data_IF_571707227097
#
_entry.id   IF_571707227097
#
_cell.length_a   1.000
_cell.length_b   1.000
_cell.length_c   1.000
_cell.angle_alpha   90.00
_cell.angle_beta   90.00
_cell.angle_gamma   90.00
#
_symmetry.space_group_name_H-M   'P 1'
#
loop_
_entity.id
_entity.type
_entity.pdbx_description
1 polymer ?
#
# COMPACT_ATOMS: atom_id res chain seq x y z
N UNK A 1 22.86 -15.11 -5.08
CA UNK A 1 21.88 -15.95 -4.65
C UNK A 1 21.72 -14.88 -2.87
N UNK A 2 22.90 -15.01 -2.17
CA UNK A 2 23.33 -14.51 -0.95
C UNK A 2 23.03 -12.93 -0.88
N UNK A 3 23.44 -12.11 -1.88
CA UNK A 3 23.04 -11.18 -2.17
C UNK A 3 21.47 -10.46 -2.44
N UNK A 4 20.73 -11.21 -3.15
CA UNK A 4 19.41 -11.05 -3.19
C UNK A 4 18.58 -10.74 -2.09
N UNK A 5 19.14 -11.64 -1.30
CA UNK A 5 18.89 -12.53 0.26
C UNK A 5 19.14 -11.05 0.75
N UNK A 6 20.06 -10.82 1.22
CA UNK A 6 20.51 -9.50 1.86
C UNK A 6 19.37 -7.90 1.48
N UNK A 7 19.49 -7.85 0.23
CA UNK A 7 18.90 -7.09 -0.49
C UNK A 7 17.37 -7.04 -0.08
N UNK A 8 16.40 -8.13 0.44
CA UNK A 8 15.17 -8.14 0.71
C UNK A 8 15.24 -7.85 1.93
N UNK A 9 16.18 -8.30 2.69
CA UNK A 9 16.38 -7.90 4.17
C UNK A 9 16.39 -6.50 4.55
N UNK A 10 17.22 -5.82 3.62
CA UNK A 10 17.72 -4.28 3.71
C UNK A 10 16.12 -3.72 3.56
N UNK A 11 14.95 -3.95 2.21
CA UNK A 11 14.19 -3.60 2.43
C UNK A 11 13.37 -3.43 2.67
N UNK A 12 12.95 -4.44 3.59
CA UNK A 12 11.92 -4.77 4.59
C UNK A 12 12.12 -3.91 5.99
N UNK A 13 13.50 -4.01 6.21
CA UNK A 13 13.97 -3.19 7.10
C UNK A 13 13.10 -1.37 6.99
N UNK A 14 13.60 -0.99 6.18
CA UNK A 14 13.18 0.29 5.75
C UNK A 14 11.66 0.54 5.64
N UNK A 15 10.61 -0.56 5.64
CA UNK A 15 9.22 0.05 6.39
C UNK A 15 9.06 0.58 7.07
N UNK A 16 9.83 0.17 8.50
CA UNK A 16 9.00 1.83 9.31
C UNK A 16 9.21 2.95 8.89
N UNK A 17 10.43 3.40 8.25
CA UNK A 17 10.28 4.75 7.29
C UNK A 17 9.21 4.71 6.24
N UNK A 18 8.49 3.71 5.64
CA UNK A 18 8.15 3.98 3.96
C UNK A 18 6.42 3.86 4.60
N UNK A 19 6.36 2.87 5.84
CA UNK A 19 5.01 1.80 5.76
C UNK A 19 4.34 2.75 7.20
N UNK A 20 4.52 4.00 7.52
CA UNK A 20 3.83 4.79 8.82
C UNK A 20 2.49 4.94 9.16
N UNK A 21 2.31 3.67 9.90
CA UNK A 21 0.79 4.02 10.49
C UNK A 21 0.24 5.59 10.91
N UNK A 22 -1.02 5.64 10.36
CA UNK A 22 -1.70 6.94 11.02
C UNK A 22 -2.91 7.42 11.48
N UNK A 23 -3.23 7.78 12.44
CA UNK A 23 -4.58 7.31 13.32
C UNK A 23 -5.21 8.73 12.42
N UNK A 24 -6.04 8.54 11.79
CA UNK A 24 -7.83 9.28 11.39
C UNK A 24 -7.69 10.64 13.04
N UNK A 25 -7.93 9.70 13.91
CA UNK A 25 -8.66 10.42 15.12
C UNK A 25 -7.80 11.71 15.33
N UNK A 26 -6.42 11.28 15.27
CA UNK A 26 -5.36 11.96 15.98
C UNK A 26 -5.36 13.29 14.99
N UNK A 27 -5.14 12.88 13.73
CA UNK A 27 -5.53 13.97 12.67
C UNK A 27 -6.39 15.02 11.86
N UNK A 28 -7.78 14.28 12.53
CA UNK A 28 -8.92 15.16 12.84
C UNK A 28 -8.84 15.89 13.88
N UNK A 29 -8.91 15.49 15.35
CA UNK A 29 -8.12 16.47 16.35
C UNK A 29 -7.37 17.52 16.48
N UNK A 30 -6.44 17.39 15.89
CA UNK A 30 -5.08 17.94 15.29
C UNK A 30 -5.64 19.00 14.12
N UNK A 31 -6.27 19.01 13.14
CA UNK A 31 -6.83 19.55 12.41
C UNK A 31 -8.14 20.33 12.86
N UNK A 32 -8.84 19.94 13.65
CA UNK A 32 -9.73 20.84 14.42
C UNK A 32 -9.34 22.23 15.59
N UNK A 33 -8.08 21.39 16.10
CA UNK A 33 -7.32 22.24 17.50
C UNK A 33 -6.35 23.57 16.00
N UNK A 34 -6.15 22.78 15.62
CA UNK A 34 -5.28 24.21 14.83
C UNK A 34 -6.07 24.94 13.81
N UNK A 35 -7.12 24.73 13.48
CA UNK A 35 -8.06 25.92 12.80
C UNK A 35 -7.33 25.03 10.94
N UNK A 36 -7.39 24.23 11.44
CA UNK A 36 -7.40 23.64 9.38
C UNK A 36 -5.78 23.52 9.27
N UNK A 37 -4.87 24.06 9.92
CA UNK A 37 -3.49 23.70 9.50
C UNK A 37 -2.78 22.67 9.43
N UNK A 38 -3.20 21.42 10.75
CA UNK A 38 -2.69 20.28 10.34
C UNK A 38 -2.97 19.34 8.73
N UNK A 39 -4.25 20.12 8.59
CA UNK A 39 -4.71 18.89 7.44
C UNK A 39 -3.37 19.36 6.40
N UNK A 40 -2.53 20.08 5.73
CA UNK A 40 -1.57 20.08 5.02
C UNK A 40 -0.45 19.04 5.23
N UNK A 41 0.22 18.82 6.30
CA UNK A 41 0.81 17.85 6.74
C UNK A 41 0.13 16.15 6.92
N UNK A 42 -1.22 16.11 7.08
CA UNK A 42 -1.99 15.02 7.19
C UNK A 42 -1.94 14.65 5.68
N UNK A 43 -2.79 15.54 4.47
CA UNK A 43 -2.55 15.39 2.94
C UNK A 43 -1.05 14.82 2.92
N UNK A 44 -0.58 15.58 3.18
CA UNK A 44 1.21 15.30 2.25
C UNK A 44 2.01 13.97 3.03
N UNK A 45 1.62 13.31 4.24
CA UNK A 45 1.79 12.22 4.62
C UNK A 45 1.29 11.01 4.31
N UNK A 46 0.17 11.31 3.74
CA UNK A 46 -0.96 10.50 2.91
C UNK A 46 -0.36 10.00 1.77
N UNK A 47 0.00 11.13 1.19
CA UNK A 47 0.49 10.92 -0.60
C UNK A 47 2.04 10.37 -0.50
N UNK A 48 2.78 10.88 0.47
CA UNK A 48 3.99 10.63 0.46
C UNK A 48 4.12 8.97 1.00
N UNK A 49 3.07 8.40 2.13
CA UNK A 49 3.21 7.16 2.57
C UNK A 49 2.67 6.16 1.35
N UNK A 50 1.56 6.23 0.32
CA UNK A 50 1.45 5.71 -0.91
C UNK A 50 2.47 5.76 -1.86
N UNK A 51 3.00 6.76 -1.73
CA UNK A 51 4.40 6.64 -3.19
C UNK A 51 5.74 5.96 -2.58
N UNK A 52 5.94 6.15 -1.41
CA UNK A 52 7.06 5.30 -0.33
C UNK A 52 6.77 3.92 -0.55
N UNK A 53 5.39 3.59 -0.16
CA UNK A 53 5.06 2.08 -0.14
C UNK A 53 5.23 1.20 -1.32
N UNK A 54 4.16 1.81 -2.41
CA UNK A 54 4.03 1.15 -3.26
C UNK A 54 5.77 1.06 -4.50
N UNK A 55 6.73 1.95 -4.05
CA UNK A 55 7.85 2.01 -4.64
C UNK A 55 8.92 0.90 -3.51
N UNK A 56 8.95 0.61 -2.89
CA UNK A 56 9.25 -0.42 -1.97
C UNK A 56 8.92 -1.53 -2.20
N UNK A 57 7.57 -1.50 -2.53
CA UNK A 57 6.64 -3.29 -2.90
C UNK A 57 7.29 -3.20 -4.15
N UNK A 58 6.92 -2.73 -5.13
CA UNK A 58 7.71 -3.18 -6.25
C UNK A 58 8.99 -3.71 -6.55
N UNK A 59 9.97 -2.82 -5.57
CA UNK A 59 11.36 -3.42 -5.58
C UNK A 59 11.49 -4.95 -4.64
N UNK A 60 10.75 -4.89 -3.68
CA UNK A 60 10.45 -6.19 -3.25
C UNK A 60 10.59 -7.62 -4.41
N UNK A 61 9.03 -7.32 -4.96
CA UNK A 61 8.46 -7.95 -5.84
C UNK A 61 9.43 -8.31 -6.35
N UNK A 62 9.88 -7.71 -7.29
CA UNK A 62 11.39 -7.52 -8.24
C UNK A 62 12.92 -8.41 -7.20
N UNK A 63 12.72 -8.03 -6.26
CA UNK A 63 14.10 -8.82 -5.55
C UNK A 63 13.20 -10.31 -5.58
N UNK A 64 12.51 -10.67 -5.41
CA UNK A 64 11.74 -11.84 -4.91
C UNK A 64 11.52 -12.53 -6.65
N UNK A 65 11.16 -12.31 -7.61
CA UNK A 65 11.06 -12.91 -8.53
C UNK A 65 12.61 -13.17 -8.92
N UNK A 66 13.01 -12.10 -9.00
CA UNK A 66 14.95 -12.58 -9.29
C UNK A 66 15.08 -13.67 -8.60
N UNK A 67 14.95 -13.58 -7.31
CA UNK A 67 15.68 -14.83 -6.38
C UNK A 67 15.18 -15.83 -6.64
N UNK A 68 13.77 -16.01 -7.32
CA UNK A 68 12.95 -17.47 -7.64
C UNK A 68 13.22 -17.44 -8.76
N UNK A 69 13.66 -16.96 -9.65
CA UNK A 69 13.75 -16.96 -11.08
C UNK A 69 12.39 -17.22 -11.66
N UNK A 70 11.22 -16.57 -11.30
CA UNK A 70 9.85 -16.22 -11.49
C UNK A 70 9.98 -15.37 -12.56
N UNK A 71 8.98 -15.79 -13.74
CA UNK A 71 8.77 -14.55 -14.94
C UNK A 71 7.78 -14.20 -14.57
N UNK A 72 7.29 -12.86 -14.38
CA UNK A 72 6.16 -12.09 -13.47
C UNK A 72 4.96 -12.52 -14.47
N UNK A 73 4.22 -13.18 -14.10
CA UNK A 73 2.66 -13.30 -14.93
C UNK A 73 1.56 -12.24 -15.54
N UNK A 74 1.91 -10.86 -14.93
CA UNK A 74 1.81 -9.97 -15.17
C UNK A 74 2.56 -8.90 -15.12
N UNK A 75 2.54 -7.49 -15.73
CA UNK A 75 3.29 -6.48 -15.81
C UNK A 75 2.86 -5.83 -14.58
N UNK A 76 4.25 -4.79 -13.54
CA UNK A 76 4.44 -4.38 -12.70
C UNK A 76 3.38 -2.85 -13.15
N UNK A 77 2.53 -2.66 -12.22
CA UNK A 77 1.39 -1.58 -12.44
C UNK A 77 2.68 -0.52 -12.24
N UNK A 78 2.56 0.21 -13.41
CA UNK A 78 3.27 1.28 -13.29
C UNK A 78 2.37 2.94 -12.70
N UNK A 79 2.15 3.05 -11.47
CA UNK A 79 1.81 3.91 -10.88
C UNK A 79 2.99 4.85 -10.65
N UNK A 80 2.43 6.19 -11.14
CA UNK A 80 3.21 7.23 -11.38
C UNK A 80 2.81 7.51 -9.95
N UNK A 81 4.19 8.05 -9.40
CA UNK A 81 4.33 8.70 -7.70
C UNK A 81 4.01 9.90 -8.10
N UNK A 82 2.85 10.45 -7.29
CA UNK A 82 2.54 11.71 -6.85
C UNK A 82 3.13 12.84 -6.43
N UNK A 83 3.59 13.82 -6.97
CA UNK A 83 4.06 15.21 -6.23
C UNK A 83 2.97 15.54 -4.92
N UNK A 84 3.75 15.11 -3.87
CA UNK A 84 2.96 15.12 -2.83
C UNK A 84 3.08 16.64 -2.30
N UNK A 85 3.75 17.29 -2.11
CA UNK A 85 3.68 19.07 -2.22
C UNK A 85 2.86 19.63 -2.99
N UNK A 86 2.61 19.44 -4.48
CA UNK A 86 1.74 19.70 -5.04
C UNK A 86 0.55 19.51 -5.02
N UNK A 87 -0.24 18.21 -4.86
CA UNK A 87 -1.20 17.46 -4.70
C UNK A 87 -1.76 18.15 -3.16
N UNK A 88 -0.93 18.33 -2.25
CA UNK A 88 -0.71 18.98 -1.03
C UNK A 88 -1.52 20.58 -1.24
N UNK A 89 -0.86 20.85 -1.73
CA UNK A 89 -1.58 22.65 -1.60
C UNK A 89 -2.79 22.73 -2.78
N UNK A 90 -2.80 21.39 -3.89
CA UNK A 90 -4.26 21.72 -4.32
C UNK A 90 -5.43 21.60 -3.62
N UNK A 91 -5.30 20.85 -2.35
CA UNK A 91 -6.68 20.34 -1.55
C UNK A 91 -7.29 21.75 -0.85
N UNK A 92 -6.78 22.82 -1.17
CA UNK A 92 -7.29 24.30 -0.95
C UNK A 92 -8.99 24.24 -1.87
N UNK A 93 -8.59 23.50 -3.20
CA UNK A 93 -9.70 23.46 -4.20
C UNK A 93 -10.50 22.12 -3.84
N UNK A 94 -11.99 22.45 -3.33
CA UNK A 94 -12.60 21.30 -2.96
C UNK A 94 -12.93 20.04 -3.91
N UNK A 95 -12.78 20.16 -5.18
CA UNK A 95 -12.17 19.51 -6.42
C UNK A 95 -11.49 18.69 -6.45
N UNK A 96 -10.11 19.35 -6.29
CA UNK A 96 -8.41 18.72 -6.67
C UNK A 96 -8.77 17.65 -4.55
N UNK A 97 -9.48 17.89 -3.77
CA UNK A 97 -9.45 17.56 -2.36
C UNK A 97 -10.52 15.69 -2.56
N UNK A 98 -11.51 16.09 -3.30
CA UNK A 98 -12.02 14.86 -3.48
C UNK A 98 -11.42 13.84 -4.80
N UNK A 99 -11.18 14.78 -5.59
CA UNK A 99 -10.15 13.92 -6.23
C UNK A 99 -9.47 13.00 -5.92
N UNK A 100 -8.14 13.43 -5.16
CA UNK A 100 -7.39 12.74 -4.22
C UNK A 100 -7.36 11.64 -3.43
N UNK A 101 -8.50 12.28 -2.73
CA UNK A 101 -9.36 11.22 -2.59
C UNK A 101 -9.36 9.60 -2.85
N UNK A 102 -10.52 9.82 -3.98
CA UNK A 102 -10.41 8.61 -5.21
C UNK A 102 -9.36 8.53 -5.39
N UNK A 103 -8.32 9.23 -5.99
CA UNK A 103 -7.04 8.52 -6.64
C UNK A 103 -6.50 7.50 -5.65
N UNK A 104 -5.95 7.99 -4.42
CA UNK A 104 -5.37 7.08 -3.20
C UNK A 104 -6.06 6.19 -2.76
N UNK A 105 -7.47 5.77 -2.70
CA UNK A 105 -8.38 4.71 -2.96
C UNK A 105 -8.10 3.80 -4.00
N UNK A 106 -8.12 4.10 -5.22
CA UNK A 106 -8.02 3.63 -6.23
C UNK A 106 -6.83 3.09 -6.22
N UNK A 107 -5.98 3.67 -6.27
CA UNK A 107 -4.98 3.43 -6.44
C UNK A 107 -4.48 1.94 -5.43
N UNK A 108 -4.69 2.09 -4.19
CA UNK A 108 -4.86 1.28 -2.72
C UNK A 108 -5.16 -0.27 -3.55
N UNK A 109 -6.33 0.12 -4.08
CA UNK A 109 -7.33 -1.33 -4.26
C UNK A 109 -6.50 -1.93 -5.72
N UNK A 110 -5.99 -0.64 -6.76
CA UNK A 110 -5.32 -1.74 -8.32
C UNK A 110 -4.11 -2.06 -7.14
N UNK A 111 -2.95 -1.86 -6.16
CA UNK A 111 -1.76 -2.53 -5.68
C UNK A 111 -2.40 -3.89 -4.87
N UNK A 112 -3.50 -3.52 -4.43
CA UNK A 112 -3.48 -5.50 -3.45
C UNK A 112 -4.18 -6.42 -4.60
N UNK A 113 -4.73 -5.54 -6.09
CA UNK A 113 -5.05 -6.70 -6.64
C UNK A 113 -3.97 -7.46 -7.75
N UNK A 114 -2.86 -5.91 -8.04
CA UNK A 114 -1.67 -6.83 -8.41
C UNK A 114 -1.18 -7.37 -6.90
N UNK A 115 -0.75 -7.33 -5.91
CA UNK A 115 -0.35 -7.75 -4.77
C UNK A 115 -0.83 -9.55 -5.09
N UNK A 116 -1.59 -9.32 -5.10
CA UNK A 116 -2.62 -11.15 -5.01
C UNK A 116 -1.95 -11.47 -5.86
N UNK A 117 -1.97 -11.41 -7.23
CA UNK A 117 -1.59 -12.08 -8.56
C UNK A 117 0.12 -12.10 -8.28
N UNK A 118 0.64 -11.18 -7.62
CA UNK A 118 2.13 -11.94 -7.36
C UNK A 118 2.09 -13.07 -6.39
N UNK A 119 1.35 -13.03 -5.01
CA UNK A 119 1.41 -13.96 -4.24
C UNK A 119 0.99 -15.28 -5.26
N UNK A 120 -0.04 -15.48 -5.57
CA UNK A 120 -0.22 -16.49 -6.27
C UNK A 120 0.55 -17.23 -6.92
N UNK A 121 1.38 -16.64 -7.60
CA UNK A 121 2.65 -16.95 -8.26
C UNK A 121 3.43 -17.38 -7.42
N UNK A 122 3.71 -16.82 -6.00
CA UNK A 122 5.03 -17.08 -5.28
C UNK A 122 4.62 -18.50 -4.36
N UNK A 123 3.20 -18.60 -4.21
CA UNK A 123 2.80 -19.81 -3.48
C UNK A 123 2.60 -20.73 -4.37
N UNK A 124 2.32 -20.74 -5.83
CA UNK A 124 2.71 -22.03 -6.60
C UNK A 124 4.16 -22.34 -6.76
N UNK A 125 4.90 -21.66 -7.15
CA UNK A 125 6.33 -22.06 -6.75
C UNK A 125 6.60 -22.56 -5.43
N UNK A 126 6.03 -22.25 -4.63
CA UNK A 126 6.76 -22.61 -3.14
C UNK A 126 5.82 -24.45 -3.11
N UNK A 127 4.79 -24.43 -3.53
CA UNK A 127 4.17 -25.63 -3.69
C UNK A 127 4.91 -26.68 -4.62
N UNK A 128 5.12 -26.74 -5.80
CA UNK A 128 6.17 -27.19 -6.67
C UNK A 128 7.79 -27.57 -6.11
N UNK A 129 7.78 -26.80 -5.30
CA UNK A 129 8.93 -27.15 -4.08
C UNK A 129 8.85 -27.68 -3.30
N UNK A 130 7.54 -28.31 -2.80
CA UNK A 130 7.31 -28.57 -1.57
C UNK A 130 7.77 -28.11 -0.19
N UNK A 131 8.22 -26.48 -0.47
CA UNK A 131 8.46 -25.92 0.52
C UNK A 131 6.79 -25.24 1.17
N UNK A 132 6.78 -25.18 2.57
CA UNK A 132 5.76 -24.75 3.02
C UNK A 132 5.95 -23.32 3.10
N UNK A 133 4.39 -22.57 2.85
CA UNK A 133 4.09 -21.08 2.96
C UNK A 133 3.13 -20.60 3.45
N UNK A 134 3.05 -20.72 4.70
CA UNK A 134 2.00 -19.82 5.05
C UNK A 134 1.88 -18.15 5.24
N UNK A 135 0.95 -17.77 4.55
CA UNK A 135 0.62 -16.04 4.29
C UNK A 135 -0.94 -16.09 5.20
N UNK A 136 -0.67 -14.93 5.55
CA UNK A 136 -2.24 -14.40 5.97
C UNK A 136 -3.32 -14.20 4.86
N UNK A 137 -4.47 -14.63 5.02
CA UNK A 137 -5.31 -14.37 3.93
C UNK A 137 -5.37 -13.04 3.44
N UNK A 138 -5.58 -12.80 2.05
CA UNK A 138 -5.95 -11.32 1.33
C UNK A 138 -7.31 -10.60 1.61
N UNK A 139 -7.20 -10.02 2.37
CA UNK A 139 -8.21 -9.57 2.65
C UNK A 139 -8.20 -8.26 1.64
N UNK A 140 -8.80 -8.05 0.53
CA UNK A 140 -8.87 -6.95 -0.11
C UNK A 140 -9.75 -5.92 0.46
N UNK A 141 -9.26 -4.49 0.42
CA UNK A 141 -10.00 -3.35 1.08
C UNK A 141 -11.43 -3.69 0.08
N UNK A 142 -12.74 -2.87 0.73
CA UNK A 142 -13.73 -2.71 -0.66
C UNK A 142 -13.59 -1.60 -0.97
N UNK A 143 -13.53 -1.94 -2.72
CA UNK A 143 -13.84 -0.97 -3.72
C UNK A 143 -14.61 0.13 -3.47
N UNK A 144 -14.24 1.59 -3.71
CA UNK A 144 -15.38 2.61 -4.23
C UNK A 144 -15.39 2.56 -5.36
N UNK A 145 -16.80 2.03 -6.00
CA UNK A 145 -17.61 2.66 -7.17
C UNK A 145 -17.82 4.20 -7.30
N UNK A 146 -17.22 4.55 -8.44
CA UNK A 146 -16.90 5.86 -8.50
C UNK A 146 -18.66 6.69 -8.21
N UNK A 147 -19.61 6.01 -8.77
CA UNK A 147 -20.88 6.38 -8.70
C UNK A 147 -21.43 6.61 -6.83
N UNK A 148 -20.86 5.47 -6.07
CA UNK A 148 -21.14 5.82 -4.91
C UNK A 148 -20.51 6.99 -4.53
N UNK A 149 -19.15 7.05 -4.64
CA UNK A 149 -17.85 7.80 -4.30
C UNK A 149 -18.70 9.53 -4.45
N UNK A 150 -19.33 9.62 -5.82
CA UNK A 150 -19.35 11.10 -6.25
C UNK A 150 -21.23 11.37 -5.55
N UNK A 151 -21.62 10.53 -5.81
CA UNK A 151 -22.94 10.48 -4.94
C UNK A 151 -22.99 11.07 -4.04
N UNK A 152 -22.61 10.05 -2.90
CA UNK A 152 -22.43 10.61 -1.21
C UNK A 152 -21.65 12.05 -0.98
N UNK A 153 -20.51 12.45 -1.55
CA UNK A 153 -19.99 12.92 -1.97
C UNK A 153 -20.60 14.66 -2.04
N UNK A 154 -21.51 14.40 -3.12
CA UNK A 154 -22.48 15.70 -3.50
C UNK A 154 -23.80 15.73 -2.32
N UNK A 155 -24.75 14.60 -2.61
CA UNK A 155 -25.86 14.81 -1.57
C UNK A 155 -25.17 15.23 -0.01
N UNK A 156 -23.93 14.89 0.46
CA UNK A 156 -23.90 15.45 2.21
C UNK A 156 -23.14 16.80 1.96
N UNK A 157 -22.58 17.78 0.86
CA UNK A 157 -22.47 18.66 0.57
C UNK A 157 -20.91 18.72 1.31
N UNK A 158 -20.08 18.09 0.79
CA UNK A 158 -18.82 17.95 1.09
C UNK A 158 -18.17 17.03 3.13
N UNK A 159 -19.67 17.02 3.72
CA UNK A 159 -19.69 16.38 5.06
C UNK A 159 -19.24 14.55 4.80
N UNK A 160 -19.28 14.23 3.73
CA UNK A 160 -18.58 13.09 3.16
C UNK A 160 -16.89 12.74 3.58
N UNK A 161 -16.47 13.86 3.01
CA UNK A 161 -14.98 13.94 3.38
C UNK A 161 -14.37 13.41 4.35
N UNK A 162 -15.12 13.79 5.81
CA UNK A 162 -14.59 12.96 6.82
C UNK A 162 -14.58 11.37 6.51
N UNK A 163 -15.95 10.63 6.15
CA UNK A 163 -16.00 9.66 6.02
C UNK A 163 -14.77 9.06 5.17
N UNK A 164 -14.63 9.67 3.89
CA UNK A 164 -13.66 9.05 3.24
C UNK A 164 -12.56 9.37 3.49
N UNK A 165 -12.23 10.03 4.18
CA UNK A 165 -10.81 9.94 5.16
C UNK A 165 -10.48 9.14 5.80
N UNK A 166 -11.22 8.77 7.15
CA UNK A 166 -11.65 7.62 7.65
C UNK A 166 -11.52 6.55 7.03
N UNK A 167 -12.14 6.02 6.15
CA UNK A 167 -11.73 4.77 5.04
C UNK A 167 -10.87 4.37 4.82
N UNK A 168 -9.85 5.85 3.62
CA UNK A 168 -8.27 5.96 3.00
C UNK A 168 -7.50 5.72 4.39
N UNK A 169 -7.02 5.99 5.83
CA UNK A 169 -6.71 5.92 6.78
C UNK A 169 -6.47 4.25 7.35
N UNK A 170 -7.68 4.07 7.83
CA UNK A 170 -7.88 2.78 7.99
C UNK A 170 -7.47 1.80 7.41
N UNK A 171 -8.02 1.88 5.71
CA UNK A 171 -7.65 0.62 4.65
C UNK A 171 -6.52 0.59 4.31
N UNK A 172 -5.43 1.51 4.59
CA UNK A 172 -4.15 1.52 4.42
C UNK A 172 -3.43 0.84 5.14
N UNK A 173 -3.96 1.38 6.63
CA UNK A 173 -3.64 0.87 7.56
C UNK A 173 -3.69 -0.77 8.24
N UNK A 174 -4.88 -1.41 7.44
CA UNK A 174 -4.92 -2.49 7.42
C UNK A 174 -4.29 -3.32 6.62
N UNK A 175 -4.40 -3.13 5.66
CA UNK A 175 -3.39 -3.48 4.07
C UNK A 175 -1.62 -3.69 4.44
N UNK A 176 -1.48 -2.50 4.97
CA UNK A 176 0.30 -2.33 5.47
C UNK A 176 0.41 -3.97 6.40
N UNK A 177 -0.65 -3.42 7.57
CA UNK A 177 -0.62 -4.46 8.70
C UNK A 177 -0.16 -5.76 8.01
N UNK A 178 -1.22 -6.01 7.42
CA UNK A 178 -1.56 -7.67 6.49
C UNK A 178 -0.02 -7.59 6.02
N UNK A 179 0.52 -6.69 5.49
CA UNK A 179 1.33 -7.24 4.51
C UNK A 179 2.45 -7.32 5.50
N UNK A 180 2.90 -6.55 6.20
CA UNK A 180 4.26 -7.23 7.17
C UNK A 180 4.11 -8.36 7.64
N UNK A 181 2.98 -9.19 7.97
CA UNK A 181 3.01 -10.32 8.01
C UNK A 181 3.32 -11.54 6.82
N UNK A 182 2.66 -11.10 5.81
CA UNK A 182 2.99 -11.88 4.97
C UNK A 182 4.52 -11.56 4.49
N UNK A 183 5.13 -10.17 4.80
CA UNK A 183 6.18 -10.27 4.05
C UNK A 183 7.31 -11.16 5.13
N UNK A 184 6.97 -10.70 6.14
CA UNK A 184 8.05 -12.50 7.08
C UNK A 184 7.58 -13.47 6.52
N UNK A 185 6.92 -14.05 6.54
CA UNK A 185 6.52 -14.99 6.04
C UNK A 185 7.21 -15.86 4.79
N UNK A 186 7.05 -14.24 3.99
CA UNK A 186 8.16 -14.76 2.38
C UNK A 186 10.04 -15.03 2.87
N UNK A 187 9.90 -13.83 3.71
CA UNK A 187 11.59 -13.72 4.17
C UNK A 187 11.82 -15.60 4.63
N UNK A 188 11.10 -15.94 5.62
CA UNK A 188 11.49 -17.16 6.27
C UNK A 188 11.68 -18.02 4.98
N UNK A 189 10.33 -18.47 4.28
CA UNK A 189 10.02 -18.92 3.05
C UNK A 189 11.66 -19.13 2.11
N UNK A 190 11.88 -17.63 1.92
CA UNK A 190 12.97 -17.45 0.88
C UNK A 190 14.66 -18.33 1.62
N UNK A 191 14.14 -18.16 2.31
CA UNK A 191 15.82 -18.65 3.78
C UNK A 191 15.55 -20.06 3.42
N UNK A 192 14.77 -20.73 3.81
CA UNK A 192 14.36 -22.23 3.57
C UNK A 192 14.43 -22.63 1.95
N UNK A 193 14.06 -22.11 1.21
CA UNK A 193 14.89 -22.36 -0.31
C UNK A 193 16.34 -22.12 -0.77
N UNK A 194 16.80 -21.29 0.25
CA UNK A 194 18.14 -21.06 -0.24
C UNK A 194 19.35 -22.28 0.93
N UNK A 195 19.02 -22.81 1.84
CA UNK A 195 19.26 -23.77 2.76
C UNK A 195 19.11 -24.90 2.33
N UNK A 196 18.12 -25.54 1.39
CA UNK A 196 18.08 -26.19 0.49
C UNK A 196 18.13 -26.94 -0.76
N UNK A 197 19.21 -25.54 -1.45
CA UNK A 197 19.28 -25.55 -2.48
C UNK A 197 20.92 -25.52 -2.61
N UNK A 198 21.82 -25.80 -1.20
CA UNK A 198 23.34 -25.47 -0.70
C UNK A 198 23.52 -26.49 -0.41
#
# INVERSE_FOLDING_TARGET
MKQTLTEIEENLKSRKETDRIMWFSMWAVLSVASFGIAWFPMMYYMIKRRNTHFQRQQKLEALILTKLKITPSQEQPQTKPLNAAAWTISTLLIVPAFYIFYVLKRDLNKHEEHEHDFLVQVIEYAKEKDVPLNLHGFNATPRFSLNKYVGLSIVSCGLAAAYWLYRIFNDYNSHIKMQWHNEEAILTFLKSVDENSS
#
